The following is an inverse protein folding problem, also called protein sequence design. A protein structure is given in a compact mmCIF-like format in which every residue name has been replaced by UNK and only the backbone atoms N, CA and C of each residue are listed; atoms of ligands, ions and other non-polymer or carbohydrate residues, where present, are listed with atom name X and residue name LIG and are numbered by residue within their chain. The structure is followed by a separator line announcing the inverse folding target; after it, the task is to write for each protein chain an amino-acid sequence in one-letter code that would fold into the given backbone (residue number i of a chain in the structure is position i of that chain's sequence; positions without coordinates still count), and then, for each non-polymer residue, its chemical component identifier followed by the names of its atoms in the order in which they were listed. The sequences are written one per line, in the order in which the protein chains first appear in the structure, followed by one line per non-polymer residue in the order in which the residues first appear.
data_IF_256591622775
#
_entry.id   IF_256591622775
#
_cell.length_a   1.000
_cell.length_b   1.000
_cell.length_c   1.000
_cell.angle_alpha   90.00
_cell.angle_beta   90.00
_cell.angle_gamma   90.00
#
_symmetry.space_group_name_H-M   'P 1'
#
loop_
_entity.id
_entity.type
_entity.pdbx_description
1 polymer ?
#
# COMPACT_ATOMS: atom_id res chain seq x y z
N UNK A 1 5.73 -10.78 -18.59
CA UNK A 1 7.04 -11.22 -17.98
C UNK A 1 7.55 -9.54 -17.37
N UNK A 2 8.13 -9.43 -16.04
CA UNK A 2 8.88 -8.30 -16.14
C UNK A 2 9.84 -8.23 -15.22
N UNK A 3 10.93 -7.04 -15.68
CA UNK A 3 12.45 -6.77 -14.85
C UNK A 3 12.41 -5.78 -14.22
N UNK A 4 12.79 -5.66 -13.10
CA UNK A 4 13.47 -4.27 -12.40
C UNK A 4 14.29 -4.43 -11.34
N UNK A 5 15.20 -3.32 -11.11
CA UNK A 5 16.14 -3.68 -10.33
C UNK A 5 15.64 -3.66 -8.70
N UNK A 6 15.98 -3.89 -7.91
CA UNK A 6 15.98 -3.60 -6.61
C UNK A 6 15.44 -2.45 -6.00
N UNK A 7 14.86 -2.67 -5.22
CA UNK A 7 13.86 -1.17 -5.21
C UNK A 7 15.59 -0.53 -3.55
N UNK A 8 15.26 0.91 -4.51
CA UNK A 8 16.61 1.56 -3.67
C UNK A 8 15.35 1.89 -2.32
N UNK A 9 16.48 2.67 -1.46
CA UNK A 9 15.53 2.83 -0.23
C UNK A 9 16.38 3.81 0.78
N UNK A 10 15.60 4.48 1.72
CA UNK A 10 17.14 5.37 2.50
C UNK A 10 18.04 4.41 3.51
N UNK A 11 19.04 4.65 4.02
CA UNK A 11 19.90 3.90 4.86
C UNK A 11 19.41 3.16 6.46
N UNK A 12 18.52 3.54 6.17
CA UNK A 12 17.59 2.83 7.65
C UNK A 12 17.44 1.30 7.87
N UNK A 13 18.04 0.81 7.53
CA UNK A 13 18.19 -0.73 6.91
C UNK A 13 17.50 -1.28 5.93
N UNK A 14 17.98 -3.00 5.81
CA UNK A 14 17.33 -3.54 4.74
C UNK A 14 15.69 -3.53 4.80
N UNK A 15 15.44 -2.87 3.60
CA UNK A 15 13.89 -3.53 3.09
C UNK A 15 13.53 -4.70 2.38
N UNK A 16 13.56 -5.63 3.11
CA UNK A 16 13.01 -7.41 2.82
C UNK A 16 12.20 -6.88 1.89
N UNK A 17 11.86 -7.25 0.46
CA UNK A 17 11.38 -7.85 -0.68
C UNK A 17 10.09 -9.00 -0.52
N UNK A 18 10.45 -10.01 0.34
CA UNK A 18 10.31 -11.55 0.73
C UNK A 18 9.05 -11.83 0.62
N UNK A 19 8.34 -10.83 1.49
CA UNK A 19 6.46 -10.63 1.15
C UNK A 19 6.16 -10.42 -0.08
N UNK A 20 6.66 -9.37 -0.79
CA UNK A 20 6.36 -9.27 -2.55
C UNK A 20 6.14 -10.90 -3.14
N UNK A 21 7.82 -11.09 -3.00
CA UNK A 21 7.86 -12.60 -3.98
C UNK A 21 7.20 -13.56 -3.84
N UNK A 22 6.76 -13.88 -1.95
CA UNK A 22 6.27 -15.42 -1.68
C UNK A 22 5.08 -14.85 -2.31
N UNK A 23 4.26 -13.62 -2.13
CA UNK A 23 3.02 -13.28 -2.87
C UNK A 23 3.30 -13.98 -4.24
N UNK A 24 3.67 -13.09 -4.82
CA UNK A 24 3.87 -13.60 -6.65
C UNK A 24 3.91 -14.88 -6.77
N UNK A 25 4.78 -15.72 -5.83
CA UNK A 25 4.78 -16.89 -6.31
C UNK A 25 3.24 -17.94 -5.83
N UNK A 26 2.73 -17.57 -4.82
CA UNK A 26 1.62 -17.54 -4.70
C UNK A 26 0.52 -17.39 -5.61
N UNK A 27 0.91 -16.41 -6.59
CA UNK A 27 -0.08 -16.17 -7.34
C UNK A 27 -0.14 -16.30 -8.51
N UNK A 28 1.08 -17.33 -8.81
CA UNK A 28 1.28 -18.41 -9.74
C UNK A 28 2.52 -17.71 -11.04
N UNK A 29 3.06 -16.86 -10.06
CA UNK A 29 4.52 -16.31 -10.72
C UNK A 29 5.66 -16.52 -10.56
N UNK A 30 6.30 -16.88 -11.29
CA UNK A 30 7.94 -17.33 -10.94
C UNK A 30 9.34 -16.51 -10.90
N UNK A 31 9.65 -16.46 -9.93
CA UNK A 31 10.87 -15.14 -9.81
C UNK A 31 12.81 -15.85 -10.24
N UNK A 32 13.13 -14.83 -10.21
CA UNK A 32 14.32 -15.19 -10.04
C UNK A 32 15.27 -13.77 -9.58
N UNK A 33 16.43 -13.65 -9.16
CA UNK A 33 16.97 -12.39 -8.67
C UNK A 33 18.27 -12.88 -9.51
N UNK A 34 18.85 -11.90 -10.49
CA UNK A 34 20.32 -11.89 -11.54
C UNK A 34 20.63 -10.36 -11.26
N UNK A 35 22.12 -10.47 -10.92
CA UNK A 35 22.55 -9.21 -10.97
C UNK A 35 22.19 -8.18 -10.54
N UNK A 36 21.61 -7.88 -9.35
CA UNK A 36 20.86 -6.65 -9.05
C UNK A 36 19.56 -6.53 -9.43
N UNK A 37 18.86 -7.26 -10.41
CA UNK A 37 17.52 -7.02 -11.27
C UNK A 37 16.59 -8.35 -10.27
N UNK A 38 15.31 -8.30 -10.32
CA UNK A 38 14.25 -9.04 -10.07
C UNK A 38 13.94 -9.47 -11.76
N UNK A 39 12.90 -10.74 -11.98
CA UNK A 39 13.07 -11.05 -12.63
C UNK A 39 11.53 -12.08 -12.77
N UNK A 40 10.24 -11.46 -13.00
CA UNK A 40 9.08 -12.41 -12.48
C UNK A 40 8.19 -12.35 -13.57
N UNK A 41 8.33 -13.45 -13.80
CA UNK A 41 7.22 -14.33 -14.97
C UNK A 41 6.27 -14.99 -14.93
N UNK A 42 5.00 -14.93 -14.99
CA UNK A 42 3.53 -15.48 -14.90
C UNK A 42 3.26 -16.62 -16.43
N UNK A 43 4.14 -17.64 -16.61
CA UNK A 43 3.67 -18.33 -18.13
C UNK A 43 2.28 -18.77 -18.58
N UNK A 44 1.51 -19.09 -17.58
CA UNK A 44 0.35 -19.41 -17.68
C UNK A 44 -0.70 -18.36 -16.80
N UNK A 45 -0.30 -16.88 -17.24
CA UNK A 45 -0.86 -15.69 -17.01
C UNK A 45 -1.03 -16.21 -14.93
N UNK A 46 -1.11 -14.77 -13.90
CA UNK A 46 -1.64 -14.25 -13.17
C UNK A 46 -3.03 -15.48 -12.56
N UNK A 47 -2.72 -16.18 -11.29
CA UNK A 47 -3.98 -17.23 -11.05
C UNK A 47 -3.78 -16.62 -9.40
N UNK A 48 -5.15 -16.16 -8.98
CA UNK A 48 -6.07 -15.85 -7.60
C UNK A 48 -6.05 -17.22 -6.87
N UNK A 49 -5.19 -16.76 -5.80
CA UNK A 49 -4.98 -17.93 -4.48
C UNK A 49 -5.65 -17.12 -3.09
N UNK A 50 -5.34 -18.05 -2.17
CA UNK A 50 -5.15 -17.40 -0.69
C UNK A 50 -3.36 -17.10 -0.30
N UNK A 51 -3.29 -15.71 0.24
CA UNK A 51 -2.12 -15.92 0.81
C UNK A 51 -2.21 -14.77 2.34
N UNK A 52 -1.67 -15.17 3.00
CA UNK A 52 -1.62 -14.24 4.61
C UNK A 52 -0.38 -13.42 4.76
N UNK A 53 -0.47 -12.32 4.82
CA UNK A 53 0.88 -11.77 5.34
C UNK A 53 1.32 -12.37 6.83
N UNK A 54 2.85 -12.70 6.60
CA UNK A 54 3.29 -13.06 8.37
C UNK A 54 3.49 -11.69 9.07
N UNK A 55 4.01 -10.44 8.42
CA UNK A 55 3.82 -9.39 9.31
C UNK A 55 3.03 -8.33 8.34
N UNK A 56 1.88 -7.78 8.97
CA UNK A 56 1.11 -6.36 8.26
C UNK A 56 2.31 -5.57 7.35
N UNK A 57 2.62 -5.45 6.06
CA UNK A 57 3.14 -4.62 5.06
C UNK A 57 2.59 -3.36 4.23
N UNK A 58 2.30 -2.57 4.37
CA UNK A 58 1.45 -1.85 3.49
C UNK A 58 1.95 -1.73 1.85
N UNK A 59 3.31 -1.88 1.58
CA UNK A 59 3.55 -1.96 0.12
C UNK A 59 3.66 -3.33 -0.06
N UNK A 60 3.69 -4.40 0.59
CA UNK A 60 3.36 -6.02 0.32
C UNK A 60 1.61 -5.93 -0.11
N UNK A 61 0.82 -5.20 0.54
CA UNK A 61 -0.47 -5.55 0.49
C UNK A 61 -0.51 -4.95 -1.17
N UNK A 62 -0.24 -3.40 -1.19
CA UNK A 62 -0.48 -3.01 -2.02
C UNK A 62 -0.34 -3.24 -3.42
N UNK A 63 1.15 -3.99 -3.34
CA UNK A 63 1.61 -4.72 -4.80
C UNK A 63 0.69 -6.08 -5.14
N UNK A 64 0.36 -6.75 -3.76
CA UNK A 64 -0.26 -8.14 -4.15
C UNK A 64 -1.96 -7.93 -4.47
N UNK A 65 -2.52 -6.18 -4.49
CA UNK A 65 -3.68 -6.09 -4.29
C UNK A 65 -3.69 -5.91 -5.82
N UNK A 66 -2.85 -4.79 -6.34
CA UNK A 66 -2.46 -4.41 -7.92
C UNK A 66 -2.45 -5.58 -8.92
N UNK A 67 -1.43 -6.94 -8.43
CA UNK A 67 -1.48 -8.07 -9.02
C UNK A 67 -2.87 -8.94 -9.45
N UNK A 68 -3.51 -8.62 -8.17
CA UNK A 68 -4.80 -9.87 -8.45
C UNK A 68 -5.66 -9.14 -9.06
N UNK A 69 -6.28 -8.12 -8.92
CA UNK A 69 -7.18 -7.51 -9.76
C UNK A 69 -7.11 -7.72 -11.10
N UNK A 70 -6.32 -8.54 -11.81
CA UNK A 70 -6.18 -9.14 -13.33
C UNK A 70 -6.09 -10.57 -13.19
N UNK A 71 -6.03 -10.71 -11.90
CA UNK A 71 -5.55 -12.41 -11.69
C UNK A 71 -6.79 -13.09 -12.34
N UNK A 72 -6.40 -14.63 -12.95
CA UNK A 72 -7.64 -15.23 -13.52
C UNK A 72 -8.26 -16.03 -11.72
N UNK A 73 -9.47 -15.71 -11.90
CA UNK A 73 -10.16 -16.37 -10.82
C UNK A 73 -10.07 -15.33 -9.32
N UNK A 74 -10.14 -15.95 -7.88
CA UNK A 74 -10.37 -15.32 -6.71
C UNK A 74 -9.21 -15.22 -6.08
N UNK A 75 -8.62 -14.05 -5.59
CA UNK A 75 -7.39 -14.01 -4.64
C UNK A 75 -7.95 -13.86 -3.21
N UNK A 76 -7.59 -14.09 -2.07
CA UNK A 76 -7.69 -13.57 -0.72
C UNK A 76 -6.77 -13.48 0.09
N UNK A 77 -6.59 -12.16 0.12
CA UNK A 77 -5.12 -11.78 0.92
C UNK A 77 -5.33 -11.49 2.68
N UNK A 78 -5.03 -12.36 3.22
CA UNK A 78 -5.06 -12.07 4.84
C UNK A 78 -4.03 -11.19 5.51
N UNK A 79 -4.25 -10.89 6.86
CA UNK A 79 -3.43 -10.11 7.13
C UNK A 79 -2.52 -8.49 6.68
N UNK A 80 -3.58 -8.14 5.71
CA UNK A 80 -3.32 -7.00 5.00
C UNK A 80 -2.85 -5.85 6.04
N UNK A 81 -2.73 -4.40 5.13
CA UNK A 81 -2.62 -3.12 5.75
C UNK A 81 -3.86 -2.49 5.44
N UNK A 82 -4.21 -1.58 6.29
CA UNK A 82 -5.96 -0.91 6.14
C UNK A 82 -5.36 0.26 6.25
N UNK A 83 -3.61 0.60 6.31
CA UNK A 83 -3.28 1.86 6.61
C UNK A 83 -4.27 2.82 5.17
N UNK A 84 -4.34 4.25 5.49
CA UNK A 84 -5.33 5.56 4.46
C UNK A 84 -5.06 5.21 3.24
N UNK A 85 -3.42 5.31 2.82
CA UNK A 85 -2.49 5.12 1.49
C UNK A 85 -3.87 3.53 0.61
N UNK A 86 -3.59 2.74 1.85
CA UNK A 86 -3.75 1.21 0.67
C UNK A 86 -5.46 1.39 0.98
N UNK A 87 -5.73 1.51 1.45
CA UNK A 87 -7.39 2.03 1.11
C UNK A 87 -7.71 3.35 0.30
N UNK A 88 -7.19 3.96 -0.19
CA UNK A 88 -7.25 5.00 -1.44
C UNK A 88 -6.79 3.69 -2.27
N UNK A 89 -5.68 3.30 -2.62
CA UNK A 89 -5.63 2.69 -3.70
C UNK A 89 -6.90 1.41 -4.15
N UNK A 90 -7.28 0.98 -3.12
CA UNK A 90 -8.59 -0.17 -3.24
C UNK A 90 -9.68 0.79 -3.95
N UNK A 91 -9.79 2.04 -3.40
CA UNK A 91 -10.88 3.09 -3.79
C UNK A 91 -10.41 3.60 -5.49
N UNK A 92 -9.28 4.01 -5.87
CA UNK A 92 -8.91 3.67 -6.84
C UNK A 92 -8.46 2.98 -8.07
N UNK A 93 -8.58 1.63 -7.95
CA UNK A 93 -9.18 0.17 -8.34
C UNK A 93 -10.70 0.18 -8.53
N UNK A 94 -10.99 0.47 -7.37
CA UNK A 94 -12.60 0.27 -7.73
C UNK A 94 -13.33 1.12 -9.09
N UNK A 95 -13.39 2.15 -8.93
CA UNK A 95 -13.34 3.26 -9.53
C UNK A 95 -13.15 2.91 -10.59
N UNK A 96 -12.08 2.38 -11.65
CA UNK A 96 -11.67 1.35 -12.59
C UNK A 96 -12.22 0.30 -12.82
N UNK A 97 -13.14 -0.25 -11.84
CA UNK A 97 -13.89 -1.75 -12.07
C UNK A 97 -13.47 -2.83 -11.09
N UNK A 98 -12.41 -3.02 -10.65
CA UNK A 98 -11.46 -3.86 -9.74
C UNK A 98 -13.14 -4.18 -8.49
N UNK A 99 -12.91 -5.47 -8.35
CA UNK A 99 -13.97 -6.22 -7.57
C UNK A 99 -13.26 -6.78 -6.70
N UNK A 100 -13.12 -5.99 -5.29
CA UNK A 100 -12.59 -6.07 -3.91
C UNK A 100 -13.28 -5.66 -3.42
N UNK A 101 -13.50 -6.32 -1.99
CA UNK A 101 -14.45 -6.43 -0.75
C UNK A 101 -13.41 -7.11 0.45
N UNK A 102 -13.73 -6.39 1.49
CA UNK A 102 -13.19 -6.49 3.16
C UNK A 102 -14.43 -8.05 3.28
N UNK A 103 -13.78 -8.82 3.86
CA UNK A 103 -14.12 -10.20 3.88
C UNK A 103 -14.26 -10.19 5.90
N UNK A 104 -13.45 -9.33 6.26
CA UNK A 104 -12.95 -9.39 7.93
C UNK A 104 -12.61 -8.21 7.89
N UNK A 105 -11.60 -7.68 9.76
CA UNK A 105 -10.99 -6.35 9.92
C UNK A 105 -9.75 -6.51 8.87
N UNK A 106 -8.96 -7.36 8.60
CA UNK A 106 -7.67 -7.20 7.68
C UNK A 106 -7.51 -8.49 6.68
N UNK A 107 -8.80 -8.99 6.34
CA UNK A 107 -9.07 -9.86 4.48
C UNK A 107 -9.55 -8.98 3.71
N UNK A 108 -9.44 -9.15 2.72
CA UNK A 108 -9.78 -8.83 1.73
C UNK A 108 -9.59 -9.87 0.58
N UNK A 109 -10.71 -10.17 0.00
CA UNK A 109 -11.37 -10.70 -1.57
C UNK A 109 -11.46 -9.74 -2.43
N UNK A 110 -10.44 -10.25 -3.88
CA UNK A 110 -10.30 -10.01 -4.92
C UNK A 110 -10.57 -11.16 -5.92
N UNK A 111 -11.51 -10.28 -6.62
CA UNK A 111 -12.10 -11.83 -8.37
C UNK A 111 -11.49 -10.78 -9.15
N UNK A 112 -10.64 -11.41 -9.83
CA UNK A 112 -9.58 -11.06 -10.68
C UNK A 112 -11.03 -10.55 -11.98
N UNK A 113 -10.44 -9.18 -12.63
CA UNK A 113 -11.66 -8.65 -13.69
C UNK A 113 -10.87 -9.00 -14.85
N UNK A 114 -11.03 -8.61 -16.60
CA UNK A 114 -10.50 -8.95 -17.67
C UNK A 114 -9.73 -7.94 -17.97
N UNK A 115 -10.26 -6.80 -17.49
CA UNK A 115 -9.28 -5.38 -17.58
C UNK A 115 -10.31 -4.11 -16.50
N UNK A 116 -9.74 -3.18 -16.24
CA UNK A 116 -9.66 -2.31 -15.76
C UNK A 116 -9.79 -0.83 -16.72
N UNK A 117 -10.80 0.07 -16.44
CA UNK A 117 -11.41 1.04 -17.50
C UNK A 117 -10.36 2.18 -16.75
N UNK A 118 -10.32 3.44 -17.49
CA UNK A 118 -9.66 4.67 -17.15
C UNK A 118 -10.98 5.43 -16.06
N UNK A 119 -10.54 5.86 -15.14
CA UNK A 119 -11.17 6.72 -13.94
C UNK A 119 -10.87 7.95 -13.81
N UNK A 120 -11.13 8.71 -13.21
CA UNK A 120 -10.22 10.01 -12.57
C UNK A 120 -10.42 9.65 -11.11
N UNK A 121 -9.42 10.23 -10.42
CA UNK A 121 -8.96 9.71 -8.92
C UNK A 121 -8.31 10.99 -8.47
N UNK A 122 -8.91 11.36 -7.11
CA UNK A 122 -8.11 12.10 -6.36
C UNK A 122 -7.86 11.40 -5.50
N UNK A 123 -6.14 11.62 -5.44
CA UNK A 123 -5.46 10.50 -4.50
C UNK A 123 -5.52 11.65 -2.98
N UNK A 124 -5.46 10.96 -1.78
CA UNK A 124 -5.25 11.68 -0.61
C UNK A 124 -4.24 12.42 -0.25
N UNK A 125 -3.98 13.25 0.59
CA UNK A 125 -2.88 13.99 1.03
C UNK A 125 -1.98 12.89 1.66
N UNK A 126 -0.57 12.70 1.43
CA UNK A 126 -0.03 12.79 2.09
C UNK A 126 0.21 12.79 3.60
N UNK A 127 -0.03 11.68 4.67
CA UNK A 127 -0.44 11.51 6.11
C UNK A 127 1.61 12.03 6.66
N UNK A 128 2.69 11.43 6.12
CA UNK A 128 3.43 11.09 6.46
C UNK A 128 4.42 12.88 5.99
N UNK A 129 3.91 12.99 4.99
CA UNK A 129 4.72 14.29 4.43
C UNK A 129 3.84 16.13 5.68
N UNK A 130 2.68 15.78 6.03
CA UNK A 130 1.93 16.41 6.69
C UNK A 130 2.46 16.21 7.99
N UNK A 131 2.73 15.64 8.71
CA UNK A 131 3.66 15.13 9.89
C UNK A 131 5.03 15.76 9.89
N UNK A 132 5.40 15.26 9.01
CA UNK A 132 6.85 16.01 9.04
C UNK A 132 7.04 17.47 8.87
N UNK A 133 6.14 18.12 8.16
CA UNK A 133 5.91 19.38 8.29
C UNK A 133 5.00 20.09 9.63
N UNK A 134 4.74 19.65 10.45
CA UNK A 134 4.21 19.41 11.93
C UNK A 134 4.99 19.54 12.80
N UNK A 135 5.92 18.49 12.70
CA UNK A 135 6.91 18.36 13.47
C UNK A 135 8.27 19.57 13.25
N UNK A 136 8.24 20.19 12.01
CA UNK A 136 8.79 20.87 11.54
C UNK A 136 8.54 22.45 12.49
N UNK A 137 7.40 22.92 12.53
CA UNK A 137 6.84 23.56 13.11
C UNK A 137 6.90 23.63 14.64
N UNK A 138 6.59 22.46 15.19
CA UNK A 138 6.78 22.18 16.53
C UNK A 138 8.43 22.51 16.98
N UNK A 139 9.64 22.24 16.45
CA UNK A 139 11.02 22.36 16.68
C UNK A 139 10.91 23.97 16.65
N UNK A 140 10.63 24.41 15.61
CA UNK A 140 11.24 25.89 15.32
C UNK A 140 10.47 26.89 16.16
N UNK A 141 9.26 26.27 16.84
CA UNK A 141 7.82 27.44 17.59
C UNK A 141 7.55 28.14 16.61
N UNK A 142 7.42 27.21 15.38
CA UNK A 142 6.82 28.37 13.90
C UNK A 142 5.30 28.39 14.27
N UNK A 143 4.70 28.56 12.69
CA UNK A 143 3.12 28.32 12.81
C UNK A 143 2.92 28.10 11.40
N UNK A 144 2.34 26.77 11.10
CA UNK A 144 1.95 26.07 9.99
C UNK A 144 0.27 25.80 9.74
N UNK A 145 0.08 26.15 8.85
CA UNK A 145 -1.33 25.72 7.99
C UNK A 145 -1.30 24.71 7.31
N UNK A 146 -1.59 23.56 7.53
CA UNK A 146 -1.50 21.85 6.62
C UNK A 146 -2.91 21.64 6.02
N UNK A 147 -3.17 22.08 4.21
CA UNK A 147 -4.52 21.77 3.71
C UNK A 147 -4.44 20.57 3.29
N UNK A 148 -5.67 20.41 2.62
CA UNK A 148 -6.20 18.98 1.85
C UNK A 148 -5.42 17.60 2.23
N UNK A 149 -5.60 17.67 4.05
CA UNK A 149 -5.26 16.45 4.61
C UNK A 149 -6.23 16.16 5.84
N UNK A 150 -6.93 15.17 5.61
CA UNK A 150 -8.12 14.42 6.70
C UNK A 150 -7.24 14.28 7.95
N UNK A 151 -7.55 15.08 8.97
CA UNK A 151 -7.04 14.94 10.26
C UNK A 151 -7.40 13.69 10.78
N UNK A 152 -8.19 12.90 10.36
CA UNK A 152 -8.28 11.48 11.67
C UNK A 152 -7.23 10.51 10.51
N UNK A 153 -6.23 10.87 9.69
CA UNK A 153 -5.29 10.54 9.32
C UNK A 153 -3.78 9.70 10.03
N UNK A 154 -3.91 11.09 10.86
CA UNK A 154 -2.64 12.03 11.73
C UNK A 154 -3.39 11.89 13.38
N UNK A 155 -4.28 11.00 13.39
CA UNK A 155 -4.89 11.40 15.10
C UNK A 155 -4.10 11.04 16.32
N UNK A 156 -2.73 9.92 16.02
CA UNK A 156 -2.23 9.45 16.68
C UNK A 156 -0.98 10.62 16.98
N UNK A 157 -0.42 11.07 15.75
CA UNK A 157 0.43 11.89 16.15
C UNK A 157 -0.09 13.34 16.52
N UNK A 158 -1.29 13.78 16.19
CA UNK A 158 -1.68 15.01 16.57
C UNK A 158 -1.51 14.85 18.00
N UNK A 159 -2.47 13.74 18.51
CA UNK A 159 -2.37 13.31 19.88
C UNK A 159 -0.99 13.52 20.52
N UNK A 160 -0.32 12.81 20.22
CA UNK A 160 1.43 13.20 20.40
C UNK A 160 1.99 14.74 20.66
N UNK A 161 1.65 15.29 19.54
CA UNK A 161 1.82 16.88 19.47
C UNK A 161 1.02 17.49 20.54
N UNK A 162 -0.16 17.28 20.52
CA UNK A 162 -0.75 18.14 21.70
C UNK A 162 -0.48 17.70 23.27
N UNK A 163 0.10 16.86 23.80
CA UNK A 163 0.85 15.98 24.41
C UNK A 163 2.22 16.59 25.14
N UNK A 164 3.08 17.02 24.39
CA UNK A 164 4.27 17.93 24.29
C UNK A 164 4.18 19.01 24.04
N UNK A 165 2.68 19.77 24.34
CA UNK A 165 2.55 21.26 24.41
C UNK A 165 2.09 21.99 22.93
N UNK A 166 2.12 21.49 21.94
CA UNK A 166 1.72 22.08 20.56
C UNK A 166 0.54 22.42 20.22
N UNK A 167 -0.11 23.84 20.29
CA UNK A 167 -1.72 24.13 20.81
C UNK A 167 -1.54 23.99 18.31
N UNK A 168 -2.70 23.52 19.13
CA UNK A 168 -3.24 22.39 17.38
C UNK A 168 -4.90 23.41 17.60
N UNK A 169 -4.84 23.54 16.13
CA UNK A 169 -6.31 23.72 15.31
C UNK A 169 -6.72 22.74 14.70
N UNK A 170 -7.88 21.94 14.57
CA UNK A 170 -8.55 21.04 13.95
C UNK A 170 -9.73 21.17 12.62
#
# INVERSE_FOLDING_TARGET
KCSTGFPGGCSLGDRSIGFHLEGFKKLNCQYNLRKGYINIIAKNGIKGNIFKFPKVSVTGTSNLIMCSVLANGTTILKNVSIEPEVIDLIKFLKSGGAQIYFIGKKTIKINGVKKLNGCTHEVIGDRIEAFSYLCTAAITKGKIKIDKINPKYLFTELKVLKKIGCNLKI
#
